data_IF_185675102633
#
_entry.id   IF_185675102633
#
_cell.length_a   1.000
_cell.length_b   1.000
_cell.length_c   1.000
_cell.angle_alpha   90.00
_cell.angle_beta   90.00
_cell.angle_gamma   90.00
#
_symmetry.space_group_name_H-M   'P 1'
#
loop_
_entity.id
_entity.type
_entity.pdbx_description
1 polymer ?
#
# COMPACT_ATOMS: atom_id res chain seq x y z
N UNK A 1 0.51 8.52 0.96
CA UNK A 1 -0.20 9.80 0.15
C UNK A 1 0.72 10.49 -0.09
N UNK A 2 2.35 11.46 -0.02
CA UNK A 2 2.74 12.54 -0.67
C UNK A 2 2.95 11.93 -2.30
N UNK A 3 3.35 11.13 -2.19
CA UNK A 3 3.64 10.44 -3.93
C UNK A 3 2.42 10.48 -4.71
N UNK A 4 1.15 9.37 -4.10
CA UNK A 4 0.05 10.29 -4.82
C UNK A 4 -0.93 11.07 -4.89
N UNK A 5 -0.41 12.74 -3.91
CA UNK A 5 -0.68 14.10 -4.32
C UNK A 5 0.22 14.62 -5.17
N UNK A 6 1.44 13.99 -5.25
CA UNK A 6 2.18 14.88 -6.45
C UNK A 6 1.44 13.95 -7.89
N UNK A 7 1.03 12.88 -8.08
CA UNK A 7 0.23 11.97 -9.27
C UNK A 7 -1.10 12.88 -9.12
N UNK A 8 -1.66 13.18 -8.29
CA UNK A 8 -3.24 13.61 -8.40
C UNK A 8 -3.16 14.84 -8.82
N UNK A 9 -1.96 15.68 -8.72
CA UNK A 9 -1.78 17.26 -8.83
C UNK A 9 -0.99 17.40 -10.34
N UNK A 10 0.01 16.20 -11.14
CA UNK A 10 0.22 15.87 -12.24
C UNK A 10 -0.52 15.75 -13.25
N UNK A 11 -1.75 14.62 -12.55
CA UNK A 11 -2.60 14.24 -13.55
C UNK A 11 -4.15 15.53 -13.77
N UNK A 12 -3.61 16.49 -13.55
CA UNK A 12 -4.78 17.39 -13.10
C UNK A 12 -6.09 17.25 -12.22
N UNK A 13 -5.83 16.07 -11.01
CA UNK A 13 -7.14 15.62 -10.85
C UNK A 13 -7.99 16.47 -9.64
N UNK A 14 -9.17 16.34 -9.30
CA UNK A 14 -9.84 16.97 -8.31
C UNK A 14 -9.76 16.55 -6.81
N UNK A 15 -9.88 17.95 -6.01
CA UNK A 15 -9.82 17.77 -4.45
C UNK A 15 -10.83 17.20 -4.05
N UNK A 16 -12.12 17.70 -4.68
CA UNK A 16 -13.47 16.68 -4.09
C UNK A 16 -13.37 15.75 -3.59
N UNK A 17 -13.08 14.50 -4.31
CA UNK A 17 -13.43 13.27 -3.52
C UNK A 17 -12.34 13.16 -1.79
N UNK A 18 -11.53 14.13 -1.53
CA UNK A 18 -10.54 14.83 -0.13
C UNK A 18 -11.57 15.44 0.59
N UNK A 19 -12.68 15.93 0.27
CA UNK A 19 -13.05 16.61 1.41
C UNK A 19 -13.68 15.99 2.37
N UNK A 20 -14.09 16.34 3.24
CA UNK A 20 -14.19 16.42 4.93
C UNK A 20 -15.58 15.80 4.87
N UNK A 21 -16.30 16.54 4.64
CA UNK A 21 -17.81 15.86 4.25
C UNK A 21 -18.12 14.44 3.94
N UNK A 22 -17.36 14.10 2.65
CA UNK A 22 -17.34 12.82 2.49
C UNK A 22 -16.65 11.57 2.96
N UNK A 23 -15.69 12.34 3.97
CA UNK A 23 -14.88 11.04 4.86
C UNK A 23 -15.84 11.07 5.99
N UNK A 24 -16.42 12.10 6.33
CA UNK A 24 -17.58 11.53 7.66
C UNK A 24 -18.73 10.59 7.68
N UNK A 25 -19.17 10.69 6.49
CA UNK A 25 -20.63 9.83 5.98
C UNK A 25 -19.83 8.38 5.55
N UNK A 26 -18.63 7.99 5.76
CA UNK A 26 -18.28 6.32 5.87
C UNK A 26 -16.84 6.90 7.26
N UNK A 27 -16.99 6.77 8.13
CA UNK A 27 -16.09 7.69 9.15
C UNK A 27 -14.85 5.82 9.03
N UNK A 28 -14.20 5.77 8.49
CA UNK A 28 -13.18 4.65 8.42
C UNK A 28 -11.99 5.90 8.77
N UNK A 29 -11.14 5.25 10.03
CA UNK A 29 -10.21 5.97 10.56
C UNK A 29 -8.99 6.51 9.53
N UNK A 30 -8.54 5.49 9.03
CA UNK A 30 -7.61 5.50 7.75
C UNK A 30 -8.23 6.58 6.61
N UNK A 31 -9.20 6.23 6.39
CA UNK A 31 -9.90 7.16 5.21
C UNK A 31 -9.63 8.54 5.55
N UNK A 32 -10.49 8.87 6.57
CA UNK A 32 -10.74 10.17 7.48
C UNK A 32 -8.74 11.12 7.14
N UNK A 33 -7.78 10.52 8.35
CA UNK A 33 -6.44 10.78 7.77
C UNK A 33 -6.30 11.11 6.35
N UNK A 34 -6.35 9.93 5.57
CA UNK A 34 -6.14 10.22 4.40
C UNK A 34 -6.75 11.53 3.53
N UNK A 35 -7.63 11.72 3.53
CA UNK A 35 -8.47 12.63 2.89
C UNK A 35 -7.99 13.96 3.73
N UNK A 36 -7.74 14.39 5.08
CA UNK A 36 -6.62 14.99 5.72
C UNK A 36 -5.84 15.43 4.91
N UNK A 37 -5.04 14.81 4.69
CA UNK A 37 -3.37 14.37 4.55
C UNK A 37 -3.44 15.24 3.30
N UNK A 38 -4.22 14.74 2.49
CA UNK A 38 -4.35 15.48 1.17
C UNK A 38 -4.50 16.98 0.71
N UNK A 39 -5.25 16.99 1.51
CA UNK A 39 -5.78 18.65 1.77
C UNK A 39 -5.25 19.35 2.25
N UNK A 40 -4.32 18.88 2.98
CA UNK A 40 -2.78 19.65 3.72
C UNK A 40 -2.20 19.67 3.11
N UNK A 41 -1.74 18.41 2.44
CA UNK A 41 -0.38 18.78 1.16
C UNK A 41 -0.65 19.57 -0.12
N UNK A 42 -2.13 19.75 -0.49
CA UNK A 42 -2.41 20.38 -1.45
C UNK A 42 -2.63 21.66 -1.38
N UNK A 43 -3.03 21.84 -0.01
CA UNK A 43 -3.38 23.25 0.36
C UNK A 43 -2.08 24.62 -0.37
N UNK A 44 -2.86 25.41 -1.42
CA UNK A 44 -2.48 26.66 -2.05
C UNK A 44 -1.72 25.95 -2.94
N UNK A 45 -1.96 24.83 -3.81
CA UNK A 45 -1.49 24.71 -4.98
C UNK A 45 -2.33 25.45 -6.24
N UNK A 46 -2.26 26.00 -6.92
CA UNK A 46 -2.94 26.91 -8.12
C UNK A 46 -3.60 25.88 -9.12
N UNK A 47 -2.41 24.66 -9.54
CA UNK A 47 -2.76 23.49 -10.31
C UNK A 47 -4.38 22.89 -9.93
N UNK A 48 -4.71 22.59 -8.00
CA UNK A 48 -5.71 21.66 -8.08
C UNK A 48 -6.85 22.68 -7.99
N UNK A 49 -6.93 24.34 -7.76
CA UNK A 49 -7.52 24.93 -7.52
C UNK A 49 -8.23 25.50 -8.91
N UNK A 50 -7.42 25.54 -10.12
CA UNK A 50 -8.09 25.48 -11.05
C UNK A 50 -9.38 24.87 -11.71
N UNK A 51 -10.08 25.62 -12.71
CA UNK A 51 -11.42 25.17 -13.27
C UNK A 51 -10.97 24.04 -14.07
N UNK A 52 -11.64 22.85 -13.75
CA UNK A 52 -11.40 21.48 -14.28
C UNK A 52 -12.77 21.31 -15.30
N UNK A 53 -11.65 20.68 -16.55
CA UNK A 53 -13.15 20.49 -17.50
C UNK A 53 -13.98 19.07 -17.13
N UNK A 54 -13.48 18.09 -16.62
CA UNK A 54 -13.84 16.72 -16.34
C UNK A 54 -14.51 16.93 -15.06
N UNK A 55 -15.49 16.09 -15.52
CA UNK A 55 -16.86 16.08 -14.04
C UNK A 55 -16.06 15.10 -12.87
N UNK A 56 -14.97 14.03 -13.15
CA UNK A 56 -14.57 13.22 -11.91
C UNK A 56 -13.23 12.52 -12.42
N UNK A 57 -12.51 12.18 -11.37
CA UNK A 57 -11.29 11.16 -11.88
C UNK A 57 -11.49 9.61 -11.76
N UNK A 58 -10.86 9.17 -12.89
CA UNK A 58 -10.46 7.69 -12.45
C UNK A 58 -10.61 7.46 -10.95
N UNK A 59 -10.86 6.11 -10.53
CA UNK A 59 -11.05 5.46 -9.33
C UNK A 59 -9.28 5.63 -8.46
N UNK A 60 -8.29 5.30 -9.54
CA UNK A 60 -7.36 5.36 -8.80
C UNK A 60 -6.63 6.76 -8.53
N UNK A 61 -7.56 7.48 -8.56
CA UNK A 61 -6.84 9.01 -7.88
C UNK A 61 -8.22 9.17 -6.72
N UNK A 62 -9.36 8.99 -7.40
CA UNK A 62 -10.79 9.52 -6.83
C UNK A 62 -11.20 8.55 -5.51
N UNK A 63 -10.62 7.16 -5.25
CA UNK A 63 -10.65 6.36 -4.38
C UNK A 63 -9.58 5.98 -3.68
N UNK A 64 -8.52 7.57 -3.74
CA UNK A 64 -7.87 6.87 -2.92
C UNK A 64 -7.94 6.94 -1.18
N UNK A 65 -8.66 7.77 -0.84
CA UNK A 65 -9.01 7.51 0.57
C UNK A 65 -9.51 6.51 1.06
N UNK A 66 -10.06 6.07 0.26
CA UNK A 66 -10.67 4.65 0.37
C UNK A 66 -9.19 3.42 0.36
N UNK A 67 -8.99 3.23 -0.47
CA UNK A 67 -7.65 2.48 -0.90
C UNK A 67 -6.92 2.40 0.34
N UNK A 68 -5.89 3.82 0.58
CA UNK A 68 -4.77 3.85 1.21
C UNK A 68 -5.38 3.94 2.30
N UNK A 69 -6.60 4.53 3.06
CA UNK A 69 -7.38 4.31 4.32
C UNK A 69 -7.31 2.89 4.98
N UNK A 70 -8.05 1.87 4.28
CA UNK A 70 -7.85 0.59 4.49
C UNK A 70 -6.74 0.05 5.16
N UNK A 71 -5.61 0.67 3.85
CA UNK A 71 -4.20 -0.20 4.29
C UNK A 71 -3.69 0.67 5.48
N UNK A 72 -3.89 1.83 5.60
CA UNK A 72 -3.46 2.54 7.13
C UNK A 72 -4.26 1.80 8.50
N UNK A 73 -5.65 1.42 8.49
CA UNK A 73 -6.54 0.10 9.07
C UNK A 73 -5.49 -1.16 9.25
N UNK A 74 -5.36 -1.33 8.45
CA UNK A 74 -4.57 -2.79 8.13
C UNK A 74 -3.55 -2.44 9.03
N UNK A 75 -2.69 -1.61 8.53
CA UNK A 75 -1.14 -1.35 9.17
C UNK A 75 -1.08 -1.30 10.93
N UNK A 76 -1.92 -0.68 11.18
CA UNK A 76 -2.34 -0.33 12.55
C UNK A 76 -2.53 -1.37 13.36
N UNK A 77 -3.63 -2.78 13.16
CA UNK A 77 -4.65 -3.74 13.48
C UNK A 77 -2.48 -4.25 13.69
N UNK A 78 -1.89 -4.56 12.44
CA UNK A 78 -0.82 -5.62 12.47
C UNK A 78 0.43 -5.00 13.50
N UNK A 79 0.59 -3.60 13.87
CA UNK A 79 1.20 -3.29 14.35
C UNK A 79 0.91 -3.17 15.99
N UNK A 80 -0.63 -3.43 16.39
CA UNK A 80 -0.83 -3.50 17.80
C UNK A 80 -0.54 -5.30 18.29
N UNK A 81 -0.50 -6.32 17.14
CA UNK A 81 -0.55 -7.46 17.06
C UNK A 81 1.26 -7.73 17.65
N UNK A 82 2.04 -6.82 16.74
CA UNK A 82 3.72 -7.43 16.61
C UNK A 82 3.91 -6.54 18.17
N UNK A 83 3.56 -5.30 18.56
CA UNK A 83 3.68 -4.50 19.63
C UNK A 83 3.66 -5.30 20.79
N UNK A 84 2.04 -6.87 21.05
CA UNK A 84 1.76 -7.48 21.73
C UNK A 84 3.20 -8.79 22.04
N UNK A 85 3.33 -8.57 20.89
CA UNK A 85 4.00 -10.22 21.06
C UNK A 85 5.70 -9.93 21.32
N UNK A 86 5.91 -8.83 20.51
CA UNK A 86 7.62 -8.50 21.87
C UNK A 86 7.88 -8.10 22.54
N UNK A 87 6.68 -8.08 23.42
CA UNK A 87 6.32 -8.34 25.04
C UNK A 87 5.59 -9.18 25.49
N UNK A 88 5.59 -10.57 24.20
CA UNK A 88 5.23 -11.92 25.33
C UNK A 88 6.49 -12.74 25.51
N UNK A 89 6.03 -13.74 26.57
CA UNK A 89 6.65 -14.79 26.43
C UNK A 89 6.24 -15.79 25.47
N UNK A 90 7.26 -16.59 24.85
CA UNK A 90 6.84 -17.34 23.64
C UNK A 90 7.49 -18.17 23.55
N UNK A 91 7.77 -19.15 25.03
CA UNK A 91 8.20 -20.19 24.71
C UNK A 91 7.42 -21.45 25.78
N UNK A 92 8.21 -22.35 25.80
CA UNK A 92 7.38 -23.74 25.98
C UNK A 92 8.67 -24.46 26.72
N UNK A 93 8.51 -24.91 28.45
CA UNK A 93 7.96 -25.03 29.27
C UNK A 93 8.52 -23.15 29.65
N UNK A 94 6.52 -22.47 30.47
CA UNK A 94 7.23 -21.38 31.52
C UNK A 94 7.33 -21.36 32.75
N UNK A 95 8.33 -20.77 32.84
CA UNK A 95 8.41 -20.71 34.42
C UNK A 95 8.11 -19.40 35.29
N UNK A 96 7.34 -19.97 36.41
CA UNK A 96 7.03 -18.88 37.22
C UNK A 96 7.77 -19.26 38.56
N UNK A 97 8.40 -18.14 38.66
CA UNK A 97 9.31 -18.66 39.78
C UNK A 97 8.50 -18.03 41.02
N UNK A 98 7.75 -17.02 41.02
CA UNK A 98 7.19 -16.08 42.44
C UNK A 98 6.13 -17.89 42.80
N UNK A 99 5.33 -18.46 41.88
CA UNK A 99 4.22 -18.90 42.27
C UNK A 99 4.91 -20.57 42.29
N UNK A 100 6.22 -21.21 42.36
CA UNK A 100 6.67 -22.31 42.25
C UNK A 100 6.52 -22.97 41.13
N UNK A 101 6.20 -22.89 39.73
CA UNK A 101 5.35 -23.48 38.49
C UNK A 101 6.10 -23.30 37.49
N UNK A 102 5.97 -24.70 36.93
CA UNK A 102 6.60 -24.82 35.93
C UNK A 102 5.45 -25.53 34.74
N UNK A 103 5.01 -24.69 33.92
CA UNK A 103 4.16 -24.84 33.17
C UNK A 103 4.15 -25.26 31.12
N UNK A 104 3.57 -26.51 31.27
CA UNK A 104 3.88 -26.71 29.70
C UNK A 104 2.34 -25.94 28.84
N UNK A 105 2.86 -24.96 28.12
CA UNK A 105 1.62 -24.54 26.96
C UNK A 105 1.73 -24.53 25.45
N UNK A 106 1.36 -23.65 24.84
CA UNK A 106 1.87 -23.40 23.72
C UNK A 106 2.21 -22.33 23.29
N UNK A 107 2.27 -20.92 23.54
CA UNK A 107 2.51 -19.72 23.27
C UNK A 107 3.67 -19.63 22.42
N UNK A 108 4.23 -20.72 22.29
CA UNK A 108 5.70 -20.83 20.88
C UNK A 108 4.92 -21.00 19.77
N UNK A 109 3.36 -21.10 19.86
CA UNK A 109 2.73 -21.17 18.14
C UNK A 109 2.21 -19.76 17.52
N UNK A 110 3.08 -19.66 16.57
CA UNK A 110 3.08 -18.19 16.07
C UNK A 110 1.96 -17.95 15.04
N UNK A 111 0.74 -18.24 15.13
CA UNK A 111 -0.67 -18.58 14.45
C UNK A 111 -1.01 -16.82 14.73
N UNK A 112 -0.93 -15.85 15.48
CA UNK A 112 -1.09 -14.49 15.67
C UNK A 112 -0.52 -13.66 14.40
N UNK A 113 1.06 -13.98 14.42
CA UNK A 113 1.74 -13.42 13.62
C UNK A 113 1.49 -13.88 12.29
N UNK A 114 1.39 -15.07 11.50
CA UNK A 114 1.39 -15.62 10.43
C UNK A 114 0.28 -15.37 10.12
N UNK A 115 -1.44 -14.67 10.43
CA UNK A 115 -2.09 -14.34 9.60
C UNK A 115 -2.21 -12.71 9.66
N UNK A 116 -1.51 -12.43 10.73
CA UNK A 116 -1.35 -10.68 10.66
C UNK A 116 -0.30 -10.42 9.24
N UNK A 117 0.59 -10.96 9.13
CA UNK A 117 1.65 -10.96 8.05
C UNK A 117 0.86 -10.78 6.57
N UNK A 118 0.04 -12.51 6.45
CA UNK A 118 -0.21 -12.60 5.15
C UNK A 118 -1.62 -11.37 4.85
N UNK A 119 -2.23 -10.93 6.14
CA UNK A 119 -2.98 -9.49 6.31
C UNK A 119 -2.44 -8.54 5.43
N UNK A 120 -1.36 -8.42 6.17
CA UNK A 120 -0.51 -7.26 5.63
C UNK A 120 -0.02 -7.55 4.61
N UNK A 121 0.56 -8.44 3.86
CA UNK A 121 0.47 -8.78 2.47
C UNK A 121 -0.38 -8.05 1.69
N UNK A 122 -1.72 -8.59 1.73
CA UNK A 122 -2.73 -8.01 0.94
C UNK A 122 -3.13 -6.67 0.90
N UNK A 123 -3.04 -6.67 2.21
CA UNK A 123 -3.12 -4.71 2.13
C UNK A 123 -2.32 -3.85 1.51
N UNK A 124 -0.43 -4.42 1.58
CA UNK A 124 0.29 -3.67 0.67
C UNK A 124 0.34 -3.85 -0.88
N UNK A 125 -0.48 -4.80 -1.01
CA UNK A 125 -0.30 -5.12 -2.52
C UNK A 125 -1.41 -4.68 -2.83
N UNK A 126 -2.33 -4.30 -2.62
CA UNK A 126 -3.68 -3.41 -3.10
C UNK A 126 -2.96 -1.88 -3.08
N UNK A 127 -2.26 -1.41 -2.09
CA UNK A 127 -1.46 -0.09 -2.24
C UNK A 127 -0.94 -0.40 -3.27
N UNK A 128 0.11 -0.95 -3.67
CA UNK A 128 0.90 -1.37 -4.94
C UNK A 128 0.01 -1.47 -6.21
N UNK A 129 -0.87 -1.80 -5.78
CA UNK A 129 -1.90 -2.24 -7.33
C UNK A 129 -2.47 -0.76 -7.78
N UNK A 130 -3.16 0.19 -6.75
CA UNK A 130 -3.93 0.87 -6.86
C UNK A 130 -2.75 2.24 -7.27
N UNK A 131 -1.20 2.19 -7.08
CA UNK A 131 -0.40 3.07 -7.29
C UNK A 131 0.14 2.73 -8.82
N UNK A 132 0.12 1.70 -9.17
CA UNK A 132 0.35 1.06 -10.28
C UNK A 132 -0.70 1.87 -11.49
N UNK A 133 -1.53 1.93 -11.18
CA UNK A 133 -2.82 2.38 -12.05
C UNK A 133 -2.40 3.67 -12.28
N UNK A 134 -2.39 4.62 -10.88
CA UNK A 134 -1.96 5.94 -11.66
C UNK A 134 -0.68 5.91 -12.67
N UNK A 135 0.63 5.14 -12.32
CA UNK A 135 1.51 5.00 -13.38
C UNK A 135 0.86 5.15 -14.47
N UNK A 136 0.20 4.11 -14.85
CA UNK A 136 -0.72 3.64 -16.30
C UNK A 136 -1.75 4.94 -16.62
N UNK A 137 -2.37 5.56 -15.56
CA UNK A 137 -2.95 7.30 -15.79
C UNK A 137 -2.08 7.88 -16.20
N UNK A 138 -0.79 8.35 -15.80
CA UNK A 138 0.17 9.35 -16.27
C UNK A 138 0.58 9.20 -17.44
N UNK A 139 1.09 7.84 -17.74
CA UNK A 139 1.40 7.72 -19.53
C UNK A 139 0.38 7.36 -20.79
N UNK A 140 -1.01 7.36 -20.32
CA UNK A 140 -2.17 7.15 -21.52
C UNK A 140 -2.32 8.33 -22.32
N UNK A 141 -1.43 9.70 -22.09
CA UNK A 141 -1.84 10.91 -23.14
C UNK A 141 -3.16 11.54 -22.88
N UNK A 142 -3.63 11.35 -21.57
CA UNK A 142 -4.46 11.73 -20.74
C UNK A 142 -4.32 13.32 -20.23
N UNK A 143 -5.43 14.62 -20.23
CA UNK A 143 -5.41 15.50 -19.66
C UNK A 143 -4.78 16.35 -19.86
N UNK A 144 -4.01 16.47 -21.18
CA UNK A 144 -2.84 17.09 -21.82
C UNK A 144 -1.33 16.35 -21.82
N UNK A 145 -1.04 15.48 -21.16
CA UNK A 145 -0.20 14.63 -20.92
C UNK A 145 0.43 13.72 -22.55
N UNK A 146 1.53 14.14 -22.63
CA UNK A 146 2.06 13.24 -23.93
C UNK A 146 2.36 11.49 -23.61
N UNK A 147 1.77 10.84 -24.36
CA UNK A 147 1.92 9.52 -24.32
C UNK A 147 3.17 9.24 -23.83
N UNK A 148 3.51 8.41 -22.90
CA UNK A 148 4.85 7.39 -22.31
C UNK A 148 5.47 8.88 -22.10
N UNK A 149 4.70 10.06 -21.41
CA UNK A 149 5.53 11.43 -20.73
C UNK A 149 6.56 11.78 -21.46
N UNK A 150 6.98 11.87 -23.29
CA UNK A 150 8.31 11.91 -23.91
C UNK A 150 7.43 12.61 -25.06
N UNK A 151 8.70 13.48 -25.86
CA UNK A 151 8.74 13.73 -27.08
C UNK A 151 8.30 12.73 -27.77
N UNK A 152 7.78 13.09 -29.23
CA UNK A 152 8.05 11.54 -30.00
C UNK A 152 7.22 10.31 -30.23
N UNK A 153 6.41 10.25 -29.04
CA UNK A 153 6.07 8.86 -28.90
C UNK A 153 5.76 8.08 -30.25
N UNK A 154 6.32 6.54 -29.26
CA UNK A 154 6.27 5.67 -31.12
C UNK A 154 7.54 5.85 -31.44
N UNK A 155 7.89 7.30 -31.56
CA UNK A 155 9.60 6.67 -32.08
C UNK A 155 10.65 6.70 -30.58
N UNK A 156 10.28 7.40 -30.01
CA UNK A 156 10.67 7.02 -28.07
C UNK A 156 9.69 6.13 -27.08
N UNK A 157 10.29 5.13 -26.05
CA UNK A 157 9.58 4.60 -25.63
C UNK A 157 9.11 5.40 -24.02
N UNK A 158 9.89 6.57 -24.05
CA UNK A 158 9.70 6.71 -22.81
C UNK A 158 9.40 6.63 -21.40
N UNK A 159 8.43 6.17 -20.50
CA UNK A 159 8.26 5.87 -19.34
C UNK A 159 7.45 4.33 -19.47
N UNK A 160 7.09 3.88 -20.55
CA UNK A 160 6.87 3.02 -21.28
C UNK A 160 7.20 1.53 -20.08
N UNK A 161 8.66 1.59 -20.30
CA UNK A 161 9.27 0.57 -19.14
C UNK A 161 9.00 0.94 -17.87
N UNK A 162 9.56 1.59 -17.20
CA UNK A 162 9.45 1.64 -16.03
C UNK A 162 7.44 1.28 -15.53
N UNK A 163 6.17 1.67 -16.34
CA UNK A 163 4.93 1.44 -16.17
C UNK A 163 5.60 -0.47 -15.97
N UNK A 164 5.34 -1.00 -17.05
CA UNK A 164 6.21 -2.45 -17.12
C UNK A 164 6.18 -3.22 -16.08
N UNK A 165 7.74 -2.42 -15.64
CA UNK A 165 8.33 -2.98 -14.14
C UNK A 165 7.16 -3.40 -12.95
N UNK A 166 6.34 -2.07 -12.91
CA UNK A 166 5.72 -1.90 -12.11
C UNK A 166 4.45 -2.73 -11.99
N UNK A 167 3.71 -2.84 -13.15
CA UNK A 167 2.53 -3.56 -13.75
C UNK A 167 3.45 -5.50 -13.47
N UNK A 168 4.63 -5.77 -13.38
CA UNK A 168 5.11 -7.22 -13.50
C UNK A 168 5.24 -6.90 -11.90
N UNK A 169 5.56 -6.11 -10.97
CA UNK A 169 5.68 -6.20 -9.44
C UNK A 169 4.55 -6.66 -9.02
N UNK A 170 3.36 -5.40 -9.12
CA UNK A 170 2.37 -5.66 -8.86
C UNK A 170 1.81 -7.23 -9.27
N UNK A 171 1.67 -7.64 -10.92
CA UNK A 171 1.28 -9.18 -10.98
C UNK A 171 1.69 -10.50 -10.14
N UNK A 172 3.34 -10.02 -9.51
CA UNK A 172 3.94 -11.26 -8.63
C UNK A 172 3.43 -10.72 -7.05
N UNK A 173 3.43 -9.38 -6.51
CA UNK A 173 2.64 -9.60 -5.38
C UNK A 173 1.09 -9.99 -5.41
N UNK A 174 0.24 -10.36 -6.56
CA UNK A 174 -0.93 -11.48 -6.18
C UNK A 174 -0.23 -13.02 -5.69
N UNK A 175 0.52 -13.22 -6.00
CA UNK A 175 1.34 -14.68 -6.05
C UNK A 175 1.78 -14.46 -4.30
N UNK A 176 2.12 -13.77 -3.98
CA UNK A 176 2.53 -13.91 -2.53
C UNK A 176 1.37 -13.14 -1.50
N UNK A 177 0.33 -13.32 -2.21
CA UNK A 177 -0.81 -12.66 -1.34
C UNK A 177 -1.19 -14.52 -1.14
N UNK A 178 -1.10 -15.00 -1.80
CA UNK A 178 -1.39 -16.94 -0.82
C UNK A 178 -1.21 -16.98 0.53
N UNK A 179 -2.34 -17.19 1.21
CA UNK A 179 -2.61 -17.65 2.55
C UNK A 179 -1.52 -18.14 3.12
N UNK A 180 -0.64 -18.04 3.61
CA UNK A 180 0.89 -19.34 4.26
C UNK A 180 -0.27 -19.44 5.78
N UNK A 181 -0.63 -18.60 6.32
CA UNK A 181 -1.38 -18.86 7.47
C UNK A 181 -2.32 -19.81 7.26
N UNK A 182 -2.67 -20.09 6.78
CA UNK A 182 -4.19 -21.28 6.43
C UNK A 182 -3.42 -22.85 5.92
N UNK A 183 -2.24 -22.55 6.29
CA UNK A 183 -1.53 -24.25 6.18
C UNK A 183 -0.80 -24.53 6.77
N UNK A 184 -0.49 -25.74 7.17
CA UNK A 184 -0.17 -26.53 8.68
C UNK A 184 0.68 -27.79 7.91
N UNK A 185 1.93 -28.83 9.00
CA UNK A 185 2.37 -29.56 8.51
C UNK A 185 2.20 -30.77 9.99
N UNK A 186 2.48 -32.10 9.66
CA UNK A 186 2.47 -32.11 11.29
C UNK A 186 4.27 -32.59 11.26
N UNK A 187 5.09 -32.48 12.12
CA UNK A 187 6.42 -32.84 12.61
C UNK A 187 6.52 -33.97 14.02
N UNK A 188 7.71 -33.86 14.36
CA UNK A 188 8.11 -34.47 15.71
C UNK A 188 7.20 -35.88 16.15
N UNK A 189 6.96 -36.70 14.86
CA UNK A 189 6.38 -37.89 15.50
C UNK A 189 4.90 -37.72 16.04
N UNK A 190 4.19 -36.66 15.16
CA UNK A 190 2.59 -35.87 15.64
C UNK A 190 2.65 -35.39 16.79
N UNK A 191 3.80 -35.38 17.36
CA UNK A 191 3.27 -34.50 18.64
C UNK A 191 3.35 -33.09 18.24
N UNK A 192 3.85 -32.54 17.10
CA UNK A 192 3.65 -31.51 16.77
C UNK A 192 2.56 -31.52 15.48
N UNK A 193 1.47 -31.87 15.31
CA UNK A 193 0.52 -32.30 14.67
C UNK A 193 -0.20 -30.92 13.95
N UNK A 194 -0.14 -29.59 14.63
CA UNK A 194 -0.34 -28.60 13.90
C UNK A 194 0.37 -27.47 14.29
N UNK A 195 1.13 -26.95 12.73
CA UNK A 195 2.20 -25.54 13.40
C UNK A 195 1.91 -24.34 12.31
N UNK A 196 2.13 -23.30 12.73
CA UNK A 196 2.20 -21.77 12.11
C UNK A 196 3.14 -21.84 10.75
N UNK A 197 2.97 -21.36 9.80
CA UNK A 197 3.68 -21.32 8.61
C UNK A 197 3.93 -19.96 8.97
N UNK A 198 4.14 -19.37 9.99
CA UNK A 198 4.52 -17.99 10.32
C UNK A 198 5.78 -17.03 9.16
N UNK A 199 6.79 -18.22 9.40
CA UNK A 199 8.17 -17.51 8.69
C UNK A 199 7.70 -17.21 7.24
N UNK A 200 6.67 -18.42 6.58
CA UNK A 200 6.37 -18.45 5.21
C UNK A 200 5.69 -17.38 4.67
N UNK A 201 4.93 -16.89 5.56
CA UNK A 201 4.24 -15.32 5.90
C UNK A 201 4.94 -14.58 5.86
N UNK A 202 5.96 -14.32 6.61
CA UNK A 202 6.64 -13.15 6.67
C UNK A 202 7.56 -13.15 5.65
N UNK A 203 8.27 -14.31 5.25
CA UNK A 203 9.12 -14.09 4.10
C UNK A 203 8.36 -13.36 2.56
N UNK A 204 7.30 -14.22 2.91
CA UNK A 204 6.59 -13.47 1.31
C UNK A 204 6.06 -11.93 1.59
N UNK A 205 5.88 -11.68 3.03
CA UNK A 205 5.59 -10.41 2.77
C UNK A 205 6.31 -9.49 3.03
N UNK A 206 8.23 -9.79 2.95
CA UNK A 206 8.92 -8.54 2.90
C UNK A 206 9.45 -8.85 1.11
N UNK A 207 9.06 -9.45 -0.03
CA UNK A 207 8.82 -9.18 -1.00
C UNK A 207 7.89 -8.53 -2.17
N UNK A 208 6.72 -8.57 -0.67
CA UNK A 208 5.38 -7.45 -1.38
C UNK A 208 5.79 -6.41 -0.76
N UNK A 209 6.88 -6.11 0.33
CA UNK A 209 7.13 -4.48 0.75
C UNK A 209 8.52 -4.14 -0.37
N UNK A 210 9.39 -4.87 -0.62
CA UNK A 210 10.37 -5.00 -1.54
C UNK A 210 9.78 -4.55 -3.02
N UNK A 211 8.59 -5.10 -3.56
CA UNK A 211 8.24 -4.49 -5.42
C UNK A 211 6.89 -3.67 -4.66
N UNK A 212 6.42 -3.24 -3.26
CA UNK A 212 5.60 -2.32 -3.05
C UNK A 212 6.76 -0.30 -3.48
N UNK A 213 7.93 -0.77 -2.73
CA UNK A 213 9.32 0.12 -2.21
C UNK A 213 9.40 0.75 -3.81
N UNK A 214 9.43 -0.26 -4.85
CA UNK A 214 10.16 0.05 -6.22
C UNK A 214 9.03 0.70 -7.11
N UNK A 215 7.74 0.28 -6.61
CA UNK A 215 6.32 0.37 -7.36
C UNK A 215 5.66 1.60 -6.93
N UNK A 216 6.39 1.95 -6.20
CA UNK A 216 5.81 3.96 -5.26
C UNK A 216 7.35 4.51 -6.00
N UNK A 217 8.56 4.03 -5.98
CA UNK A 217 9.77 4.92 -6.57
C UNK A 217 9.04 5.15 -7.89
N UNK A 218 8.63 4.26 -8.98
CA UNK A 218 8.33 4.49 -10.29
C UNK A 218 7.15 5.06 -10.28
N UNK A 219 6.34 5.34 -9.70
CA UNK A 219 5.35 5.83 -9.12
C UNK A 219 5.81 7.98 -9.07
N UNK A 220 6.63 7.91 -8.13
CA UNK A 220 7.18 9.16 -8.12
C UNK A 220 7.83 9.56 -9.09
N UNK A 221 8.64 8.73 -10.18
CA UNK A 221 9.82 9.04 -10.97
C UNK A 221 8.61 9.19 -12.11
N UNK A 222 7.64 9.43 -12.37
CA UNK A 222 6.52 9.00 -13.28
C UNK A 222 6.13 10.84 -13.05
N UNK A 223 5.17 11.35 -11.91
CA UNK A 223 4.88 12.06 -11.28
C UNK A 223 6.05 13.39 -11.46
N UNK A 224 6.58 13.21 -10.85
CA UNK A 224 7.36 14.21 -10.16
C UNK A 224 8.35 15.22 -11.94
N UNK A 225 8.37 14.53 -13.31
CA UNK A 225 8.47 15.47 -14.17
C UNK A 225 7.34 16.12 -14.60
N UNK A 226 6.18 15.86 -14.49
CA UNK A 226 4.61 16.32 -14.95
C UNK A 226 4.48 17.33 -14.11
N UNK A 227 4.75 17.16 -13.03
CA UNK A 227 4.32 18.34 -11.97
C UNK A 227 5.26 19.72 -11.77
N UNK A 228 7.05 19.34 -12.29
CA UNK A 228 7.96 20.32 -12.53
C UNK A 228 7.67 21.31 -14.11
N UNK A 229 7.23 20.32 -14.38
CA UNK A 229 7.14 20.81 -15.90
C UNK A 229 5.48 21.80 -16.36
N UNK A 230 4.73 21.44 -15.67
CA UNK A 230 3.26 22.45 -15.18
C UNK A 230 3.65 23.52 -14.31
N UNK A 231 4.45 23.53 -13.39
CA UNK A 231 4.85 24.99 -12.73
C UNK A 231 6.06 25.77 -13.71
N UNK A 232 6.84 25.14 -14.25
CA UNK A 232 7.50 26.20 -15.47
C UNK A 232 7.00 26.92 -16.57
N UNK A 233 5.85 26.04 -17.34
CA UNK A 233 5.14 26.80 -18.21
C UNK A 233 3.95 27.46 -17.76
N UNK A 234 3.90 28.16 -16.52
CA UNK A 234 3.17 29.44 -15.92
C UNK A 234 4.51 30.45 -15.64
N UNK A 235 5.73 30.30 -15.69
CA UNK A 235 6.66 31.23 -15.36
C UNK A 235 7.20 31.97 -17.14
#
# INVERSE_FOLDING_TARGET
>A
DLIATLSLEAFDGRIDPFMDCIQQIRPHQGQIETGEAFRKLLAGSELIERHKEHVQDPYSFRCIPQVHGATKDAIRYVASVLLTEINSVTDNPTIFPDEDRIISGGNFHGQPLAISYDFLAIALAELGNISERRVSQLIMGLRGLPEFLVANPGLNSGFMIPQYAAASMVSQNKMYCYAASSDSIVSSNGQEDHVSMGANAATKLYKVMDNLEHILAIELMNAAPVSYTHLRAHE
#
